data_IF_170106717535
#
_entry.id   IF_170106717535
#
_cell.length_a   1.000
_cell.length_b   1.000
_cell.length_c   1.000
_cell.angle_alpha   90.00
_cell.angle_beta   90.00
_cell.angle_gamma   90.00
#
_symmetry.space_group_name_H-M   'P 1'
#
loop_
_entity.id
_entity.type
_entity.pdbx_description
1 polymer ?
#
# COMPACT_ATOMS: atom_id res chain seq x y z
N UNK A 1 -22.59 -6.90 -9.32
CA UNK A 1 -21.20 -7.75 -8.13
C UNK A 1 -20.37 -8.81 -9.18
N UNK A 2 -19.16 -8.80 -8.42
CA UNK A 2 -18.60 -10.13 -9.36
C UNK A 2 -19.25 -11.77 -8.79
N UNK A 3 -18.79 -12.10 -9.91
CA UNK A 3 -19.30 -13.67 -9.44
C UNK A 3 -18.77 -14.02 -8.29
N UNK A 4 -19.26 -14.42 -7.42
CA UNK A 4 -18.93 -15.48 -5.94
C UNK A 4 -18.40 -17.06 -6.30
N UNK A 5 -18.52 -17.71 -7.24
CA UNK A 5 -17.98 -19.03 -8.00
C UNK A 5 -17.53 -18.70 -9.25
N UNK A 6 -15.93 -17.54 -9.28
CA UNK A 6 -15.07 -17.31 -10.69
C UNK A 6 -15.05 -18.72 -11.24
N UNK A 7 -14.59 -18.76 -12.29
CA UNK A 7 -13.65 -19.98 -12.85
C UNK A 7 -12.25 -19.74 -12.66
N UNK A 8 -11.74 -18.49 -12.32
CA UNK A 8 -10.30 -18.55 -11.41
C UNK A 8 -9.82 -17.32 -10.62
N UNK A 9 -9.67 -17.52 -9.77
CA UNK A 9 -9.34 -16.72 -8.59
C UNK A 9 -8.00 -16.21 -9.22
N UNK A 10 -8.39 -14.34 -9.16
CA UNK A 10 -7.30 -13.99 -9.81
C UNK A 10 -6.85 -13.26 -8.41
N UNK A 11 -5.53 -13.61 -7.99
CA UNK A 11 -4.97 -13.55 -6.93
C UNK A 11 -4.32 -12.27 -7.02
N UNK A 12 -4.27 -11.53 -8.32
CA UNK A 12 -3.69 -10.35 -8.39
C UNK A 12 -4.55 -9.17 -8.17
N UNK A 13 -5.67 -9.68 -8.40
CA UNK A 13 -6.74 -8.52 -8.54
C UNK A 13 -8.20 -8.73 -8.34
N UNK A 14 -8.62 -10.39 -8.05
CA UNK A 14 -9.66 -10.44 -7.97
C UNK A 14 -10.82 -10.09 -6.73
N UNK A 15 -9.71 -9.46 -5.60
CA UNK A 15 -10.35 -9.60 -4.08
C UNK A 15 -11.45 -8.13 -4.16
N UNK A 16 -11.91 -8.27 -3.70
CA UNK A 16 -13.04 -7.41 -3.03
C UNK A 16 -13.94 -7.52 -1.91
N UNK A 17 -13.78 -6.14 -1.57
CA UNK A 17 -14.37 -6.04 0.41
C UNK A 17 -14.42 -4.53 0.46
N UNK A 18 -14.21 -3.99 2.06
CA UNK A 18 -14.76 -2.78 2.43
C UNK A 18 -13.27 -2.25 2.71
N UNK A 19 -12.94 -1.17 3.34
CA UNK A 19 -12.10 -0.28 3.63
C UNK A 19 -12.10 -0.91 5.37
N UNK A 20 -12.73 -1.54 6.14
CA UNK A 20 -12.85 -1.87 7.47
C UNK A 20 -11.58 -3.67 7.23
N UNK A 21 -12.27 -4.13 6.31
CA UNK A 21 -11.23 -5.22 5.47
C UNK A 21 -10.04 -5.41 5.85
N UNK A 22 -9.86 -4.43 4.41
CA UNK A 22 -8.46 -4.02 4.07
C UNK A 22 -7.59 -3.97 5.14
N UNK A 23 -8.24 -3.01 6.49
CA UNK A 23 -7.93 -2.65 7.42
C UNK A 23 -7.50 -3.61 8.44
N UNK A 24 -7.87 -5.05 8.66
CA UNK A 24 -7.59 -6.04 9.39
C UNK A 24 -6.72 -6.86 8.74
N UNK A 25 -6.23 -6.59 7.58
CA UNK A 25 -4.83 -7.25 6.72
C UNK A 25 -3.76 -6.29 7.26
N UNK A 26 -3.83 -4.67 7.22
CA UNK A 26 -2.55 -3.79 7.62
C UNK A 26 -2.81 -3.91 8.74
N UNK A 27 -4.00 -4.01 9.89
CA UNK A 27 -3.66 -4.57 11.44
C UNK A 27 -2.97 -5.76 11.77
N UNK A 28 -2.50 -6.67 11.12
CA UNK A 28 -2.29 -7.98 10.97
C UNK A 28 -1.27 -7.74 10.89
N UNK A 29 -0.13 -6.99 9.64
CA UNK A 29 0.96 -6.74 9.42
C UNK A 29 1.60 -5.88 10.61
N UNK A 30 0.94 -4.85 11.07
CA UNK A 30 1.41 -3.97 12.68
C UNK A 30 1.56 -4.82 13.60
N UNK A 31 0.49 -5.68 13.72
CA UNK A 31 0.88 -6.82 14.79
C UNK A 31 1.59 -7.77 14.38
N UNK A 32 2.47 -7.79 14.10
CA UNK A 32 3.51 -9.01 13.47
C UNK A 32 3.17 -10.19 13.10
N UNK A 33 1.99 -10.00 12.23
CA UNK A 33 1.79 -11.70 12.07
C UNK A 33 0.47 -11.79 12.63
N UNK A 34 -0.40 -11.40 13.61
CA UNK A 34 -1.48 -11.49 14.32
C UNK A 34 -3.13 -11.02 13.84
N UNK A 35 -3.63 -11.61 14.19
CA UNK A 35 -5.17 -10.44 14.33
C UNK A 35 -6.38 -11.62 14.58
N UNK A 36 -6.93 -10.90 16.03
CA UNK A 36 -7.70 -11.22 16.69
C UNK A 36 -7.65 -12.33 17.22
N UNK A 37 -5.97 -12.31 18.14
CA UNK A 37 -5.96 -13.29 18.76
C UNK A 37 -5.31 -14.48 18.35
N UNK A 38 -5.20 -14.30 16.62
CA UNK A 38 -4.93 -15.84 16.11
C UNK A 38 -3.49 -15.35 14.86
N UNK A 39 -2.43 -16.60 14.79
CA UNK A 39 -1.43 -16.23 14.22
C UNK A 39 -1.82 -16.43 12.45
N UNK A 40 -1.58 -15.61 11.62
CA UNK A 40 -1.85 -15.76 10.50
C UNK A 40 -0.67 -16.12 9.56
N UNK A 41 0.27 -15.04 9.96
CA UNK A 41 1.85 -15.42 9.66
C UNK A 41 2.89 -14.95 10.76
N UNK A 42 3.87 -16.26 10.33
CA UNK A 42 5.19 -15.82 11.72
C UNK A 42 6.07 -14.38 11.64
N UNK A 43 6.27 -13.85 12.83
CA UNK A 43 6.76 -12.42 12.81
C UNK A 43 8.36 -12.70 12.04
N UNK A 44 8.47 -13.36 11.61
CA UNK A 44 9.92 -13.20 10.59
C UNK A 44 9.38 -13.61 9.10
N UNK A 45 8.30 -13.96 8.95
CA UNK A 45 7.54 -14.13 7.87
C UNK A 45 7.23 -12.44 7.11
N UNK A 46 6.59 -11.25 8.47
CA UNK A 46 6.42 -10.47 8.48
C UNK A 46 7.36 -9.00 8.39
N UNK A 47 8.60 -9.61 9.25
CA UNK A 47 10.12 -9.00 8.74
C UNK A 47 10.30 -9.39 7.28
N UNK A 48 10.35 -10.12 6.85
CA UNK A 48 10.66 -10.80 5.56
C UNK A 48 9.74 -9.97 4.42
N UNK A 49 8.64 -10.01 4.26
CA UNK A 49 7.28 -8.97 3.75
C UNK A 49 7.98 -7.61 3.78
N UNK A 50 8.49 -7.14 4.35
CA UNK A 50 9.09 -5.81 4.34
C UNK A 50 10.51 -5.00 3.99
N UNK A 51 11.13 -6.09 3.70
CA UNK A 51 13.09 -5.96 3.39
C UNK A 51 12.83 -5.82 1.92
N UNK A 52 13.84 -5.18 1.13
CA UNK A 52 13.97 -5.13 -0.32
C UNK A 52 14.66 -6.70 -1.29
N UNK A 53 13.91 -6.85 -1.90
CA UNK A 53 14.40 -8.38 -2.81
C UNK A 53 14.48 -7.98 -3.92
N UNK A 54 15.19 -6.33 -4.51
CA UNK A 54 15.27 -6.39 -5.91
C UNK A 54 16.81 -5.93 -5.96
N UNK A 55 17.54 -6.01 -4.31
CA UNK A 55 18.84 -5.57 -4.75
C UNK A 55 19.76 -4.46 -5.14
N UNK A 56 20.37 -4.02 -5.69
CA UNK A 56 20.84 -2.42 -6.11
C UNK A 56 19.57 -2.11 -6.92
N UNK A 57 19.08 -2.98 -7.61
CA UNK A 57 17.57 -1.97 -8.47
C UNK A 57 16.83 -1.39 -7.37
N UNK A 58 16.24 -0.36 -7.95
CA UNK A 58 14.80 0.67 -7.73
C UNK A 58 13.87 0.60 -8.32
N UNK A 59 12.88 1.10 -7.57
CA UNK A 59 11.43 1.15 -8.46
C UNK A 59 11.80 2.64 -8.74
N UNK A 60 11.17 2.31 -10.31
CA UNK A 60 11.22 3.86 -11.32
C UNK A 60 9.67 4.32 -11.77
N UNK A 61 9.73 5.29 -12.10
CA UNK A 61 8.51 5.54 -13.15
C UNK A 61 7.57 4.48 -13.59
N UNK A 62 6.26 3.78 -13.08
CA UNK A 62 5.50 3.02 -13.69
C UNK A 62 4.60 3.82 -15.07
N UNK A 63 4.88 2.98 -16.25
CA UNK A 63 4.33 3.32 -18.02
C UNK A 63 2.69 2.82 -17.88
N UNK A 64 1.89 3.29 -18.03
CA UNK A 64 0.54 2.49 -18.44
C UNK A 64 0.71 1.54 -19.43
N UNK A 65 0.06 0.48 -18.57
CA UNK A 65 -0.04 -0.66 -19.14
C UNK A 65 -1.03 -1.33 -20.12
N UNK A 66 -2.14 -0.28 -19.62
CA UNK A 66 -3.65 -0.90 -20.20
C UNK A 66 -4.51 0.33 -20.34
N UNK A 67 -5.30 0.84 -21.21
CA UNK A 67 -6.69 2.00 -21.36
C UNK A 67 -7.14 2.79 -20.01
N UNK A 68 -6.77 1.86 -19.15
CA UNK A 68 -7.25 2.13 -17.74
C UNK A 68 -6.54 2.39 -16.06
N UNK A 69 -5.35 2.65 -17.16
CA UNK A 69 -4.13 3.03 -16.27
C UNK A 69 -3.41 4.69 -16.63
N UNK A 70 -2.85 5.16 -15.91
CA UNK A 70 -1.63 6.19 -16.49
C UNK A 70 -0.93 6.02 -16.08
N UNK A 71 0.66 6.86 -16.48
CA UNK A 71 1.80 6.59 -16.16
C UNK A 71 1.82 7.31 -14.23
N UNK A 72 2.58 6.41 -13.66
CA UNK A 72 2.28 6.85 -11.96
C UNK A 72 3.88 6.41 -11.64
N UNK A 73 3.93 7.57 -10.68
CA UNK A 73 5.38 7.74 -9.42
C UNK A 73 5.05 7.98 -8.70
N UNK A 74 4.95 7.00 -7.25
CA UNK A 74 4.86 7.68 -6.13
C UNK A 74 6.11 8.13 -4.96
N UNK A 75 6.02 9.77 -4.66
CA UNK A 75 6.99 10.05 -4.30
C UNK A 75 8.25 10.49 -5.45
N UNK A 76 8.04 11.06 -6.50
CA UNK A 76 9.22 11.57 -7.12
C UNK A 76 10.56 11.66 -6.35
N UNK A 77 11.77 10.95 -7.37
CA UNK A 77 12.74 11.32 -6.94
C UNK A 77 13.31 10.47 -5.44
N UNK A 78 12.49 10.03 -4.82
CA UNK A 78 12.74 9.65 -3.40
C UNK A 78 12.73 7.92 -3.75
N UNK A 79 14.23 7.48 -3.08
CA UNK A 79 14.54 6.21 -3.63
C UNK A 79 13.72 4.93 -2.55
N UNK A 80 13.47 4.13 -3.67
CA UNK A 80 12.38 3.48 -3.36
C UNK A 80 12.59 2.19 -3.64
N UNK A 81 12.32 1.03 -3.32
CA UNK A 81 12.68 -0.65 -3.57
C UNK A 81 11.69 -1.28 -3.44
N UNK A 82 11.30 -2.62 -3.72
CA UNK A 82 10.13 -3.74 -4.07
C UNK A 82 10.39 -4.36 -2.87
N UNK A 83 9.48 -5.25 -2.15
CA UNK A 83 9.54 -6.24 -1.33
C UNK A 83 8.71 -7.32 -1.83
N UNK A 84 8.33 -8.82 -0.64
CA UNK A 84 8.04 -9.67 -2.12
C UNK A 84 6.53 -9.14 -1.73
N UNK A 85 6.04 -7.99 -1.16
CA UNK A 85 4.50 -7.70 -1.00
C UNK A 85 4.23 -6.18 -1.20
N UNK A 86 5.31 -5.30 -1.27
CA UNK A 86 5.58 -3.71 -1.03
C UNK A 86 6.38 -2.84 -1.60
N UNK A 87 5.99 -1.56 -2.14
CA UNK A 87 6.89 -0.80 -2.04
C UNK A 87 7.57 -0.33 -0.77
N UNK A 88 9.02 0.14 -0.90
CA UNK A 88 9.23 0.58 0.26
C UNK A 88 10.06 1.81 -0.04
N UNK A 89 9.82 2.88 0.85
CA UNK A 89 10.34 4.20 0.61
C UNK A 89 11.96 4.11 1.49
N UNK A 90 12.96 4.45 0.96
CA UNK A 90 13.94 4.30 1.96
C UNK A 90 14.65 5.28 2.63
N UNK A 91 13.73 6.85 2.47
CA UNK A 91 13.53 7.99 3.02
C UNK A 91 12.37 8.55 4.03
N UNK A 92 12.48 9.41 4.61
CA UNK A 92 11.42 10.00 5.63
C UNK A 92 10.63 11.27 4.31
N UNK A 93 9.49 10.70 4.41
CA UNK A 93 8.58 11.14 2.77
C UNK A 93 7.65 12.49 3.65
N UNK A 94 7.42 13.38 2.68
CA UNK A 94 6.60 14.67 2.28
C UNK A 94 5.51 14.13 3.21
N UNK A 95 4.67 13.41 2.92
CA UNK A 95 3.56 12.90 4.62
C UNK A 95 4.00 12.60 5.74
N UNK A 96 4.91 12.71 6.11
CA UNK A 96 5.23 12.39 7.35
C UNK A 96 5.47 11.04 7.51
N UNK A 97 5.09 10.02 6.64
CA UNK A 97 6.01 8.45 6.41
C UNK A 97 7.36 8.44 6.43
N UNK A 98 8.18 7.56 7.87
CA UNK A 98 9.09 7.77 8.11
C UNK A 98 9.92 6.61 7.10
N UNK A 99 11.27 6.68 6.91
CA UNK A 99 12.19 5.79 5.92
C UNK A 99 11.90 3.89 6.35
N UNK A 100 11.43 3.40 5.80
CA UNK A 100 11.04 1.92 5.74
C UNK A 100 9.73 1.73 5.58
N UNK A 101 8.68 2.57 5.83
CA UNK A 101 7.10 2.63 5.13
C UNK A 101 7.15 2.09 4.04
N UNK A 102 6.04 1.15 4.14
CA UNK A 102 5.71 -0.01 3.44
C UNK A 102 4.42 0.53 2.21
N UNK A 103 3.87 0.16 1.26
CA UNK A 103 2.75 0.73 0.19
C UNK A 103 2.57 0.09 -0.91
N UNK A 104 1.14 0.10 -1.14
CA UNK A 104 1.02 0.24 -2.45
C UNK A 104 -0.09 0.48 -3.28
N UNK A 105 -1.20 -0.42 -4.26
CA UNK A 105 -2.44 0.64 -5.13
C UNK A 105 -2.54 -0.54 -5.77
N UNK A 106 -4.11 0.07 -5.73
CA UNK A 106 -5.39 -0.80 -6.47
C UNK A 106 -5.67 -0.22 -7.22
N UNK A 107 -5.78 -0.63 -8.70
CA UNK A 107 -6.51 -0.29 -10.10
C UNK A 107 -6.99 0.96 -9.49
N UNK A 108 -8.80 0.94 -8.85
CA UNK A 108 -9.49 1.84 -8.62
C UNK A 108 -8.84 3.12 -8.18
N UNK A 109 -7.79 3.25 -8.18
CA UNK A 109 -7.25 4.57 -7.29
C UNK A 109 -7.70 4.18 -5.89
N UNK A 110 -7.16 3.17 -5.13
CA UNK A 110 -7.27 2.68 -3.90
C UNK A 110 -5.97 2.73 -3.50
N UNK A 111 -5.78 3.33 -2.17
CA UNK A 111 -3.83 2.93 -1.71
C UNK A 111 -4.06 2.54 -0.63
N UNK A 112 -2.62 2.05 -0.20
CA UNK A 112 -2.78 2.19 1.46
C UNK A 112 -1.61 2.23 1.96
N UNK A 113 -1.15 2.21 3.28
CA UNK A 113 0.60 2.04 3.48
C UNK A 113 0.64 1.56 4.71
N UNK A 114 1.51 1.46 5.27
CA UNK A 114 1.92 0.72 6.53
C UNK A 114 3.08 1.16 7.24
N UNK A 115 3.15 2.27 8.34
CA UNK A 115 4.17 2.56 8.79
C UNK A 115 4.42 1.70 10.51
N UNK A 116 5.26 0.70 10.45
CA UNK A 116 5.84 -0.16 11.17
C UNK A 116 6.44 0.26 12.25
N UNK A 117 7.17 1.82 12.45
CA UNK A 117 8.14 2.70 13.11
C UNK A 117 7.07 3.36 14.32
N UNK A 118 5.68 3.26 13.60
CA UNK A 118 5.26 4.46 14.82
C UNK A 118 3.81 3.50 14.85
N UNK A 119 3.41 2.63 14.20
CA UNK A 119 2.12 1.61 14.41
C UNK A 119 1.55 2.01 14.05
N UNK A 120 1.44 2.84 12.93
CA UNK A 120 -0.02 3.13 11.80
C UNK A 120 0.33 3.04 10.93
N UNK A 121 -0.96 2.62 10.47
CA UNK A 121 -1.57 2.14 8.46
C UNK A 121 -2.80 2.76 8.43
N UNK A 122 -3.12 2.88 7.03
CA UNK A 122 -4.29 3.82 6.34
C UNK A 122 -4.32 3.04 5.14
N UNK A 123 -5.67 3.32 5.23
CA UNK A 123 -6.23 2.62 3.32
C UNK A 123 -7.34 4.18 2.94
N UNK A 124 -6.92 4.80 1.88
CA UNK A 124 -8.14 5.00 1.02
C UNK A 124 -7.98 4.79 -0.37
N UNK A 125 -9.74 4.29 -0.20
CA UNK A 125 -9.93 4.08 -1.37
C UNK A 125 -11.54 4.55 -1.97
N UNK A 126 -11.29 4.79 -3.51
CA UNK A 126 -12.51 4.97 -4.09
C UNK A 126 -12.54 4.12 -5.31
N UNK A 127 -13.66 4.30 -5.94
CA UNK A 127 -13.77 3.64 -7.39
C UNK A 127 -13.52 3.88 -9.00
N UNK A 128 -12.11 5.10 -8.94
CA UNK A 128 -12.44 5.89 -10.02
C UNK A 128 -11.19 5.19 -10.78
N UNK A 129 -11.39 5.20 -12.23
CA UNK A 129 -10.48 5.54 -13.09
C UNK A 129 -10.03 6.35 -14.29
N UNK A 130 -8.91 6.52 -14.62
CA UNK A 130 -7.87 5.64 -14.89
C UNK A 130 -7.18 5.34 -13.21
N UNK A 131 -6.22 4.02 -13.12
CA UNK A 131 -5.59 5.04 -12.10
C UNK A 131 -4.50 5.02 -12.35
N UNK A 132 -3.74 6.10 -10.90
CA UNK A 132 -3.00 7.29 -10.57
C UNK A 132 -3.89 8.22 -11.29
N UNK A 133 -5.18 8.72 -11.08
CA UNK A 133 -6.37 9.65 -11.50
C UNK A 133 -5.67 10.79 -10.90
N UNK A 134 -5.50 12.19 -11.75
CA UNK A 134 -4.60 12.71 -11.27
C UNK A 134 -5.66 14.19 -10.14
N UNK A 135 -6.47 13.77 -9.70
CA UNK A 135 -7.42 14.62 -8.14
C UNK A 135 -7.22 13.51 -7.33
N UNK A 136 -7.56 12.19 -7.32
CA UNK A 136 -7.23 11.16 -6.56
C UNK A 136 -6.21 10.68 -5.58
N UNK A 137 -4.53 10.73 -6.55
CA UNK A 137 -3.76 10.20 -5.93
C UNK A 137 -3.27 11.85 -5.20
N UNK A 138 -3.02 12.94 -5.67
CA UNK A 138 -2.84 14.43 -4.56
C UNK A 138 -3.83 13.77 -3.48
N UNK A 139 -5.46 13.76 -3.52
CA UNK A 139 -6.05 13.49 -2.45
C UNK A 139 -5.57 12.53 -1.20
N UNK A 140 -5.22 11.46 -1.88
CA UNK A 140 -4.27 10.45 -1.27
C UNK A 140 -3.22 10.71 -0.05
N UNK A 141 -2.28 11.44 -0.99
CA UNK A 141 -1.18 11.79 -0.14
C UNK A 141 -1.96 13.24 0.82
N UNK A 142 -2.62 13.73 0.67
CA UNK A 142 -3.18 14.88 1.70
C UNK A 142 -3.67 14.35 2.62
N UNK A 143 -4.51 12.94 2.43
CA UNK A 143 -5.19 12.50 3.27
C UNK A 143 -3.97 11.87 4.27
N UNK A 144 -3.00 11.39 4.02
CA UNK A 144 -1.65 10.72 4.65
C UNK A 144 -1.01 11.47 5.64
N UNK A 145 -0.91 12.93 4.74
CA UNK A 145 -0.32 14.11 5.48
C UNK A 145 -0.80 14.08 6.76
N UNK A 146 -2.56 14.21 6.42
CA UNK A 146 -3.10 14.50 7.90
C UNK A 146 -3.19 13.80 8.84
N UNK A 147 -3.89 12.44 8.53
CA UNK A 147 -3.42 11.66 9.45
C UNK A 147 -1.96 11.94 10.54
N UNK A 148 -0.86 11.71 9.44
CA UNK A 148 0.58 11.95 10.45
C UNK A 148 0.63 13.41 11.66
N UNK A 149 0.23 14.14 10.90
CA UNK A 149 -0.21 15.85 11.38
C UNK A 149 -0.51 15.50 12.24
N UNK A 150 -2.07 14.91 12.42
CA UNK A 150 -3.38 14.84 13.75
C UNK A 150 -2.36 13.81 14.99
N UNK A 151 -1.17 13.18 14.69
CA UNK A 151 -0.77 12.30 15.91
C UNK A 151 -0.10 13.49 16.73
N UNK A 152 0.38 14.82 16.27
CA UNK A 152 1.29 15.66 17.18
C UNK A 152 0.39 17.09 17.49
N UNK A 153 -1.23 16.71 17.06
CA UNK A 153 -2.53 17.79 17.75
C UNK A 153 -2.66 17.07 19.17
#
# INVERSE_FOLDING_TARGET
ELPQDPEFEMGGGGLYGTAGDYLRFLRMILNNGQLGGERVLRPESVWALGQNQMGDCRVTGLQAAIPLTNDAEFFPGSAKSWSLAFQVNHEDLSTGRPAGGLMWAGLANSYYWIDQKTGLAGVYMTQLFPFADQESLPTFLSFESAVYQGLHA
#
